data_IF_113285155158
#
_entry.id   IF_113285155158
#
_cell.length_a   1.000
_cell.length_b   1.000
_cell.length_c   1.000
_cell.angle_alpha   90.00
_cell.angle_beta   90.00
_cell.angle_gamma   90.00
#
_symmetry.space_group_name_H-M   'P 1'
#
loop_
_entity.id
_entity.type
_entity.pdbx_description
1 polymer ?
#
# COMPACT_ATOMS: atom_id res chain seq x y z
N UNK A 1 -10.96 -4.61 0.01
CA UNK A 1 -9.43 -4.96 0.84
C UNK A 1 -9.09 -4.43 1.81
N UNK A 2 -8.50 -4.75 3.27
CA UNK A 2 -8.09 -3.88 4.69
C UNK A 2 -6.33 -4.60 4.55
N UNK A 3 -6.14 -3.66 4.87
CA UNK A 3 -4.35 -3.25 4.72
C UNK A 3 -4.17 -2.88 6.29
N UNK A 4 -3.73 -3.78 6.98
CA UNK A 4 -3.29 -3.81 8.28
C UNK A 4 -1.37 -3.28 8.72
N UNK A 5 -1.54 -2.51 8.95
CA UNK A 5 0.30 -1.75 9.15
C UNK A 5 0.22 -1.46 10.86
N UNK A 6 -0.90 -1.86 11.89
CA UNK A 6 -1.00 -1.66 13.32
C UNK A 6 1.39 -2.37 13.52
N UNK A 7 1.35 -1.34 14.62
CA UNK A 7 2.56 -1.95 14.96
C UNK A 7 3.95 -2.76 13.77
N UNK A 8 3.82 -1.78 12.62
CA UNK A 8 4.44 -1.74 12.01
C UNK A 8 5.88 -0.85 12.28
N UNK A 9 7.18 -1.54 12.28
CA UNK A 9 8.30 -0.83 12.87
C UNK A 9 9.28 -0.73 12.18
N UNK A 10 8.81 -0.42 9.96
CA UNK A 10 9.29 0.23 9.40
C UNK A 10 9.91 -0.54 8.36
N UNK A 11 10.95 -0.06 7.77
CA UNK A 11 11.60 -0.49 6.93
C UNK A 11 12.27 0.35 5.55
N UNK A 12 11.79 -0.29 4.06
CA UNK A 12 11.64 0.43 3.28
C UNK A 12 11.01 0.03 1.66
N UNK A 13 9.83 -0.71 2.24
CA UNK A 13 9.45 -1.56 0.87
C UNK A 13 7.89 -0.97 0.75
N UNK A 14 7.26 0.01 1.30
CA UNK A 14 6.43 1.22 1.19
C UNK A 14 6.15 1.47 -0.08
N UNK A 15 7.16 2.33 -0.69
CA UNK A 15 6.91 2.56 -2.36
C UNK A 15 6.35 1.33 -3.09
N UNK A 16 7.37 0.37 -3.01
CA UNK A 16 6.47 -1.15 -4.19
C UNK A 16 5.58 -1.11 -4.25
N UNK A 17 5.15 -1.43 -2.64
CA UNK A 17 3.60 -1.75 -1.93
C UNK A 17 2.66 -0.62 -2.72
N UNK A 18 3.27 0.83 -2.13
CA UNK A 18 1.79 2.03 -3.21
C UNK A 18 1.94 1.34 -4.75
N UNK A 19 2.85 1.76 -5.03
CA UNK A 19 2.98 0.87 -6.78
C UNK A 19 1.98 0.22 -6.81
N UNK A 20 2.23 -0.69 -6.37
CA UNK A 20 1.15 -1.66 -6.57
C UNK A 20 -0.69 -2.15 -6.40
N UNK A 21 -0.55 -0.64 -5.09
CA UNK A 21 -1.82 -0.48 -4.76
C UNK A 21 -2.41 0.46 -5.99
N UNK A 22 -1.60 1.13 -6.61
CA UNK A 22 -1.62 2.11 -7.57
C UNK A 22 -2.00 1.85 -8.61
N UNK A 23 -2.09 0.38 -8.86
CA UNK A 23 -2.10 0.21 -10.59
C UNK A 23 -3.52 0.02 -10.85
N UNK A 24 -4.28 0.48 -12.14
CA UNK A 24 -5.24 1.11 -12.67
C UNK A 24 -5.34 -0.01 -14.14
N UNK A 25 -6.99 -0.56 -14.05
CA UNK A 25 -7.41 -1.21 -15.24
C UNK A 25 -7.07 -0.77 -16.18
N UNK A 26 -6.21 -1.25 -17.13
CA UNK A 26 -5.69 -0.28 -18.28
C UNK A 26 -6.65 -2.09 -19.16
N UNK A 27 -6.69 -2.93 -19.83
CA UNK A 27 -7.05 -3.79 -20.28
C UNK A 27 -7.47 -5.30 -19.74
N UNK A 28 -8.34 -6.05 -20.17
CA UNK A 28 -8.09 -7.21 -20.41
C UNK A 28 -7.22 -8.13 -20.82
N UNK A 29 -7.07 -9.68 -20.41
CA UNK A 29 -6.56 -10.26 -21.44
C UNK A 29 -7.75 -11.09 -21.64
N UNK A 30 -7.72 -12.22 -22.63
CA UNK A 30 -8.64 -13.17 -22.94
C UNK A 30 -8.09 -14.16 -23.99
N UNK A 31 -7.83 -15.46 -23.52
CA UNK A 31 -7.57 -16.80 -24.57
C UNK A 31 -8.80 -17.42 -24.66
N UNK A 32 -8.37 -18.30 -25.84
CA UNK A 32 -9.49 -19.57 -26.18
C UNK A 32 -10.29 -20.31 -25.49
N UNK A 33 -11.12 -20.53 -25.14
CA UNK A 33 -12.01 -21.23 -23.85
C UNK A 33 -11.35 -20.54 -22.48
N UNK A 34 -10.89 -19.16 -22.09
CA UNK A 34 -11.35 -18.63 -20.78
C UNK A 34 -12.70 -18.12 -20.61
N UNK A 35 -13.26 -18.94 -19.48
CA UNK A 35 -14.88 -17.72 -19.23
C UNK A 35 -14.48 -16.84 -18.52
N UNK A 36 -13.51 -15.90 -17.90
CA UNK A 36 -13.52 -14.51 -17.47
C UNK A 36 -11.70 -14.14 -17.92
N UNK A 37 -11.62 -13.03 -18.45
CA UNK A 37 -10.43 -12.56 -18.73
C UNK A 37 -9.62 -11.85 -17.39
N UNK A 38 -8.58 -11.86 -18.03
CA UNK A 38 -7.24 -11.59 -16.70
C UNK A 38 -7.11 -9.67 -16.89
N UNK A 39 -7.40 -9.36 -15.56
CA UNK A 39 -7.05 -7.58 -16.08
C UNK A 39 -5.41 -7.66 -16.04
N UNK A 40 -5.31 -6.54 -17.02
CA UNK A 40 -3.45 -6.01 -16.95
C UNK A 40 -3.66 -4.63 -16.57
N UNK A 41 -2.77 -4.25 -15.85
CA UNK A 41 -1.15 -4.86 -15.30
C UNK A 41 -1.22 -6.12 -14.36
N UNK A 42 -0.88 -7.60 -14.43
CA UNK A 42 -1.08 -8.40 -13.19
C UNK A 42 -0.66 -7.95 -11.92
N UNK A 43 -1.55 -8.38 -10.84
CA UNK A 43 -1.20 -8.45 -9.59
C UNK A 43 -2.16 -7.27 -9.04
N UNK A 44 -3.34 -6.92 -9.51
CA UNK A 44 -3.65 -5.90 -9.35
C UNK A 44 -4.64 -6.43 -7.90
N UNK A 45 -4.85 -5.32 -6.97
CA UNK A 45 -6.39 -5.07 -6.46
C UNK A 45 -7.37 -4.24 -6.64
N UNK A 46 -8.70 -4.66 -7.78
CA UNK A 46 -9.63 -3.86 -8.03
C UNK A 46 -10.58 -3.81 -6.63
N UNK A 47 -11.55 -3.09 -6.80
CA UNK A 47 -12.00 -2.36 -5.47
C UNK A 47 -11.68 -1.46 -4.29
N UNK A 48 -12.29 -0.94 -3.69
CA UNK A 48 -12.38 -0.74 -1.87
C UNK A 48 -11.23 -1.07 -1.37
N UNK A 49 -10.42 0.09 -0.69
CA UNK A 49 -9.43 -0.47 -0.06
C UNK A 49 -9.38 0.77 1.20
N UNK A 50 -9.12 0.20 2.47
CA UNK A 50 -8.54 0.57 3.75
C UNK A 50 -7.35 0.12 4.14
N UNK A 51 -6.60 1.28 5.23
CA UNK A 51 -5.82 0.74 5.72
C UNK A 51 -5.71 1.10 7.06
N UNK A 52 -5.02 0.20 7.96
CA UNK A 52 -5.16 0.19 9.48
C UNK A 52 -4.32 0.81 10.08
N UNK A 53 -4.01 1.52 10.91
CA UNK A 53 -2.78 2.64 11.50
C UNK A 53 -3.01 2.85 12.91
N UNK A 54 -1.70 2.47 13.59
CA UNK A 54 -1.65 3.03 14.87
C UNK A 54 -0.42 3.84 15.52
N UNK A 55 -0.47 3.67 17.12
CA UNK A 55 1.27 4.84 17.37
C UNK A 55 1.89 4.10 17.73
N UNK A 56 2.39 2.63 17.31
CA UNK A 56 3.30 1.66 16.83
C UNK A 56 3.56 1.64 15.70
N UNK A 57 2.95 2.04 14.09
CA UNK A 57 3.73 2.30 13.32
C UNK A 57 5.25 3.32 13.42
N UNK A 58 5.92 3.21 12.91
CA UNK A 58 7.26 4.05 12.62
C UNK A 58 7.62 3.84 11.45
N UNK A 59 8.32 4.91 11.23
CA UNK A 59 9.44 5.11 9.74
C UNK A 59 8.66 4.70 8.82
N UNK A 60 9.32 3.90 7.81
CA UNK A 60 8.37 3.35 6.80
C UNK A 60 6.92 2.87 6.60
N UNK A 61 6.86 2.76 8.12
CA UNK A 61 5.35 2.20 8.73
C UNK A 61 4.30 3.49 8.86
N UNK A 62 4.85 4.99 9.10
CA UNK A 62 4.49 6.07 9.27
C UNK A 62 4.14 6.70 7.28
N UNK A 63 5.69 6.43 6.48
CA UNK A 63 4.93 6.71 5.12
C UNK A 63 4.76 6.09 4.44
N UNK A 64 3.89 4.91 4.49
CA UNK A 64 3.13 3.77 4.03
C UNK A 64 1.32 4.69 3.94
N UNK A 65 1.28 4.72 5.71
CA UNK A 65 -0.19 5.02 5.37
C UNK A 65 -0.74 6.86 4.79
N UNK A 66 0.47 7.12 5.47
CA UNK A 66 0.34 8.91 4.07
C UNK A 66 0.43 8.67 2.96
N UNK A 67 1.38 8.06 2.38
CA UNK A 67 1.10 7.91 0.69
C UNK A 67 0.41 7.45 0.84
N UNK A 68 -0.77 6.29 1.16
CA UNK A 68 -2.10 6.03 0.83
C UNK A 68 -3.17 6.70 1.11
N UNK A 69 -2.96 7.65 1.61
CA UNK A 69 -3.63 9.09 1.77
C UNK A 69 -3.53 10.05 0.52
N UNK A 70 -2.41 10.59 0.74
CA UNK A 70 -1.81 11.42 -0.48
C UNK A 70 -2.28 10.96 -1.90
N UNK A 71 -2.26 9.88 -2.21
CA UNK A 71 -2.37 9.02 -3.54
C UNK A 71 -4.34 8.56 -3.78
N UNK A 72 -4.68 9.08 -2.39
CA UNK A 72 -6.12 8.65 -2.54
C UNK A 72 -6.32 7.03 -2.73
N UNK A 73 -5.73 6.39 -2.19
CA UNK A 73 -5.88 4.80 -2.79
C UNK A 73 -6.99 4.14 -1.60
N UNK A 74 -7.48 4.77 -0.63
CA UNK A 74 -8.47 4.44 -0.06
C UNK A 74 -8.72 5.07 1.41
N UNK A 75 -9.68 4.64 2.16
CA UNK A 75 -9.86 5.24 3.35
C UNK A 75 -8.12 4.81 4.49
N UNK A 76 -8.33 5.41 5.28
CA UNK A 76 -7.26 5.00 7.03
C UNK A 76 -7.86 5.12 7.90
N UNK A 77 -7.77 4.41 8.73
CA UNK A 77 -8.73 4.02 9.85
C UNK A 77 -7.58 4.03 11.01
N UNK A 78 -7.63 3.99 12.23
CA UNK A 78 -7.15 4.52 13.13
C UNK A 78 -6.86 5.75 14.57
N UNK A 79 -5.13 5.25 14.86
CA UNK A 79 -4.63 6.97 15.47
C UNK A 79 -3.56 6.95 14.79
N UNK A 80 -3.16 8.77 15.42
CA UNK A 80 -1.96 9.09 14.88
C UNK A 80 -0.61 8.06 15.54
N UNK A 81 0.13 7.88 14.57
CA UNK A 81 1.22 7.01 14.22
C UNK A 81 2.44 7.22 15.10
N UNK A 82 3.29 7.24 14.94
CA UNK A 82 4.93 8.08 16.07
C UNK A 82 5.19 9.17 15.25
N UNK A 83 5.03 9.19 14.08
CA UNK A 83 5.87 10.37 13.33
C UNK A 83 6.89 10.64 13.35
N UNK A 84 8.02 9.86 13.24
CA UNK A 84 9.36 9.93 12.52
C UNK A 84 9.95 9.18 11.65
N UNK A 85 10.23 10.26 10.63
CA UNK A 85 10.54 9.48 9.32
C UNK A 85 11.75 9.90 8.91
N UNK A 86 12.64 10.42 9.56
CA UNK A 86 14.51 10.43 9.73
C UNK A 86 15.14 9.39 9.54
N UNK A 87 15.45 8.62 8.54
CA UNK A 87 15.76 7.61 8.19
C UNK A 87 18.02 7.56 8.85
N UNK A 88 17.95 6.95 9.28
CA UNK A 88 19.42 6.54 9.65
C UNK A 88 20.21 6.14 8.39
N UNK A 89 21.49 7.14 8.10
CA UNK A 89 22.38 6.76 6.70
C UNK A 89 23.67 6.47 7.26
N UNK A 90 24.73 5.59 7.49
CA UNK A 90 26.04 5.75 8.35
C UNK A 90 26.52 4.22 8.13
N UNK A 91 27.77 4.15 8.57
CA UNK A 91 27.98 2.55 8.60
C UNK A 91 28.66 3.19 9.76
N UNK A 92 28.70 1.40 11.36
CA UNK A 92 29.01 1.16 11.94
C UNK A 92 30.29 1.33 12.33
#
# INVERSE_FOLDING_TARGET
>A
MIIDVRGNGGGNVSPMIIERLMRQLTYMTMHTGQQEGDPNPVGMHIGPKVTLLDKYSDSDGDLFPYRFQVNKIGKTIGTRSWGGVVGYSGAI
#
